data_IF_431980881739
#
_entry.id   IF_431980881739
#
_cell.length_a   1.000
_cell.length_b   1.000
_cell.length_c   1.000
_cell.angle_alpha   90.00
_cell.angle_beta   90.00
_cell.angle_gamma   90.00
#
_symmetry.space_group_name_H-M   'P 1'
#
loop_
_entity.id
_entity.type
_entity.pdbx_description
1 polymer ?
#
# COMPACT_ATOMS: atom_id res chain seq x y z
N UNK A 1 -9.97 10.39 11.82
CA UNK A 1 -8.49 10.76 11.35
C UNK A 1 -7.84 9.45 11.73
N UNK A 2 -8.10 9.18 13.32
CA UNK A 2 -6.96 8.25 13.49
C UNK A 2 -7.13 6.49 13.11
N UNK A 3 -8.13 6.31 12.88
CA UNK A 3 -8.43 5.29 11.38
C UNK A 3 -7.61 5.20 10.16
N UNK A 4 -7.39 6.70 9.90
CA UNK A 4 -6.81 6.70 8.49
C UNK A 4 -5.10 6.71 8.66
N UNK A 5 -4.38 6.74 9.81
CA UNK A 5 -3.01 6.47 10.17
C UNK A 5 -2.69 5.31 10.34
N UNK A 6 -3.95 4.88 10.83
CA UNK A 6 -3.45 2.79 11.31
C UNK A 6 -3.71 2.33 10.43
N UNK A 7 -4.70 2.69 9.11
CA UNK A 7 -4.99 1.99 7.81
C UNK A 7 -3.45 2.41 6.93
N UNK A 8 -3.25 3.54 7.17
CA UNK A 8 -2.16 3.85 5.85
C UNK A 8 -0.87 3.05 7.24
N UNK A 9 -0.42 2.94 8.65
CA UNK A 9 -0.07 2.14 9.10
C UNK A 9 0.23 0.41 8.33
N UNK A 10 -0.87 0.04 8.34
CA UNK A 10 -1.04 -1.12 8.31
C UNK A 10 -0.43 -1.44 6.80
N UNK A 11 -0.97 -0.51 5.90
CA UNK A 11 -0.39 -0.74 4.20
C UNK A 11 1.55 -0.99 4.45
N UNK A 12 2.23 0.09 5.01
CA UNK A 12 3.19 -0.14 4.96
C UNK A 12 3.62 -1.36 5.68
N UNK A 13 3.23 -1.69 6.83
CA UNK A 13 3.41 -2.95 7.51
C UNK A 13 3.01 -3.79 6.84
N UNK A 14 1.98 -4.15 5.80
CA UNK A 14 1.63 -5.37 4.96
C UNK A 14 2.77 -4.95 3.33
N UNK A 15 3.03 -4.22 3.19
CA UNK A 15 4.32 -3.88 1.86
C UNK A 15 5.44 -4.70 2.99
N UNK A 16 5.96 -4.03 4.07
CA UNK A 16 7.12 -4.70 4.52
C UNK A 16 6.99 -6.48 4.57
N UNK A 17 6.02 -6.66 5.13
CA UNK A 17 5.58 -8.72 5.07
C UNK A 17 5.70 -9.14 3.70
N UNK A 18 5.24 -8.30 2.47
CA UNK A 18 5.29 -8.89 1.09
C UNK A 18 7.00 -8.70 0.61
N UNK A 19 7.52 -7.81 0.99
CA UNK A 19 9.14 -7.29 0.97
C UNK A 19 9.75 -8.84 1.22
N UNK A 20 9.51 -9.07 2.67
CA UNK A 20 10.01 -10.91 3.32
C UNK A 20 9.52 -11.96 2.47
N UNK A 21 8.47 -11.85 2.23
CA UNK A 21 8.08 -13.07 1.31
C UNK A 21 9.28 -13.27 -0.06
N UNK A 22 9.46 -11.76 -0.90
CA UNK A 22 10.41 -11.72 -1.68
C UNK A 22 11.32 -12.22 -1.29
N UNK A 23 11.97 -11.57 -0.10
CA UNK A 23 12.97 -11.80 0.08
C UNK A 23 13.61 -13.68 1.06
N UNK A 24 12.17 -14.20 1.37
CA UNK A 24 12.53 -15.58 1.70
C UNK A 24 12.39 -16.61 0.13
N UNK A 25 11.46 -16.26 -0.48
CA UNK A 25 11.78 -16.50 -2.37
C UNK A 25 13.64 -16.74 -2.94
N UNK A 26 14.10 -15.20 -2.68
CA UNK A 26 15.53 -15.27 -2.79
C UNK A 26 16.38 -16.13 -2.37
N UNK A 27 16.06 -16.36 -0.73
CA UNK A 27 17.16 -16.73 -0.05
C UNK A 27 16.65 -18.51 -0.17
N UNK A 28 15.48 -19.19 -0.32
CA UNK A 28 14.83 -20.28 -1.19
C UNK A 28 16.00 -20.91 -2.70
N UNK A 29 16.04 -19.93 -3.27
CA UNK A 29 16.35 -19.96 -4.39
C UNK A 29 18.05 -20.14 -4.31
N UNK A 30 18.57 -19.19 -3.84
CA UNK A 30 19.97 -19.33 -3.24
C UNK A 30 20.27 -20.73 -2.34
N UNK A 31 19.22 -21.02 -1.68
CA UNK A 31 20.00 -22.20 -0.95
C UNK A 31 19.30 -23.44 -1.43
N UNK A 32 18.56 -23.76 -2.93
CA UNK A 32 18.48 -24.39 -4.06
C UNK A 32 19.79 -24.82 -4.82
N UNK A 33 20.33 -23.48 -5.02
CA UNK A 33 21.26 -23.24 -6.17
C UNK A 33 22.76 -23.38 -5.20
N UNK A 34 22.66 -23.66 -4.41
CA UNK A 34 24.28 -24.05 -3.45
C UNK A 34 23.72 -25.22 -3.02
N UNK A 35 22.90 -26.28 -3.31
CA UNK A 35 22.87 -27.81 -2.90
C UNK A 35 22.41 -28.00 -1.69
N UNK A 36 22.19 -26.98 -1.19
CA UNK A 36 21.29 -26.80 0.32
C UNK A 36 19.85 -27.47 0.90
N UNK A 37 19.46 -27.27 -0.72
CA UNK A 37 17.94 -28.02 -0.48
C UNK A 37 17.74 -28.91 -1.55
N UNK A 38 16.87 -29.41 -0.97
CA UNK A 38 15.81 -30.71 -2.11
C UNK A 38 15.23 -29.96 -2.43
N UNK A 39 14.69 -30.17 -4.34
CA UNK A 39 13.84 -29.62 -4.98
C UNK A 39 12.84 -29.86 -4.41
N UNK A 40 11.98 -30.70 -3.54
CA UNK A 40 10.59 -31.02 -3.11
C UNK A 40 10.35 -30.24 -2.27
N UNK A 41 11.26 -29.82 -0.94
CA UNK A 41 11.25 -29.37 -0.12
C UNK A 41 10.95 -27.75 -0.72
N UNK A 42 11.86 -27.56 -1.76
CA UNK A 42 11.64 -25.74 -2.44
C UNK A 42 10.24 -25.94 -2.88
N UNK A 43 9.86 -26.62 -3.98
CA UNK A 43 8.24 -26.98 -4.42
C UNK A 43 7.58 -27.07 -3.63
N UNK A 44 7.09 -27.53 -2.45
CA UNK A 44 6.82 -27.32 -1.07
C UNK A 44 6.42 -26.35 -0.78
N UNK A 45 7.65 -25.15 -0.02
CA UNK A 45 7.85 -24.23 0.40
C UNK A 45 6.88 -22.76 -0.59
N UNK A 46 7.53 -22.86 -2.16
CA UNK A 46 7.23 -21.93 -3.17
C UNK A 46 5.63 -21.75 -3.21
N UNK A 47 5.16 -23.51 -2.97
CA UNK A 47 3.65 -22.95 -3.59
C UNK A 47 3.09 -22.97 -2.39
N UNK A 48 3.12 -23.10 -0.84
CA UNK A 48 2.86 -22.69 0.15
C UNK A 48 2.54 -21.25 -0.33
N UNK A 49 4.10 -20.52 -0.21
CA UNK A 49 4.16 -18.97 -0.06
C UNK A 49 3.24 -18.17 -0.76
N UNK A 50 3.38 -18.66 -2.34
CA UNK A 50 2.44 -18.29 -3.30
C UNK A 50 1.30 -17.29 -3.29
N UNK A 51 0.59 -18.55 -2.83
CA UNK A 51 -1.24 -17.99 -2.32
C UNK A 51 -1.12 -16.94 -0.94
N UNK A 52 0.03 -17.15 -0.68
CA UNK A 52 -0.45 -16.17 0.93
C UNK A 52 -0.11 -15.01 0.67
N UNK A 53 0.93 -14.53 -0.52
CA UNK A 53 1.43 -13.29 -0.68
C UNK A 53 -0.05 -12.56 -2.09
N UNK A 54 -0.35 -13.95 -2.50
CA UNK A 54 -1.56 -12.97 -3.63
C UNK A 54 -2.98 -12.48 -2.62
N UNK A 55 -2.81 -13.31 -1.41
CA UNK A 55 -4.14 -12.77 -0.81
C UNK A 55 -3.48 -11.63 0.24
N UNK A 56 -2.90 -11.44 0.62
CA UNK A 56 -2.11 -10.58 1.40
C UNK A 56 -2.15 -9.03 0.46
N UNK A 57 -1.91 -9.41 -0.55
CA UNK A 57 -1.57 -8.04 -1.88
C UNK A 57 -3.04 -7.83 -1.91
N UNK A 58 -4.20 -8.89 -2.35
CA UNK A 58 -5.19 -8.52 -2.42
C UNK A 58 -6.04 -7.51 -1.44
N UNK A 59 -6.05 -8.34 -0.10
CA UNK A 59 -6.14 -7.10 1.12
C UNK A 59 -5.31 -5.95 1.10
N UNK A 60 -4.49 -5.75 0.58
CA UNK A 60 -3.73 -4.21 0.79
C UNK A 60 -4.87 -3.47 -0.38
N UNK A 61 -4.73 -4.37 -1.55
CA UNK A 61 -5.37 -3.41 -2.50
C UNK A 61 -6.95 -2.83 -2.39
N UNK A 62 -7.65 -3.63 -1.50
CA UNK A 62 -9.34 -3.08 -1.04
C UNK A 62 -9.22 -2.26 0.11
N UNK A 63 -7.95 -2.13 1.01
CA UNK A 63 -7.47 -1.09 2.13
C UNK A 63 -7.39 -0.32 1.21
N UNK A 64 -6.66 -0.12 -0.08
CA UNK A 64 -6.36 1.01 -0.73
C UNK A 64 -7.41 1.81 -1.58
N UNK A 65 -7.84 0.82 -1.99
CA UNK A 65 -9.34 1.17 -2.75
C UNK A 65 -10.08 1.85 -1.98
N UNK A 66 -10.43 1.48 -0.40
CA UNK A 66 -11.40 1.86 0.56
C UNK A 66 -10.55 3.24 0.59
N UNK A 67 -9.27 3.84 1.15
CA UNK A 67 -8.68 4.74 1.33
C UNK A 67 -9.00 5.81 0.21
N UNK A 68 -9.09 5.29 -0.91
CA UNK A 68 -9.29 6.41 -2.25
C UNK A 68 -10.46 7.82 -1.84
N UNK A 69 -11.77 6.66 -1.26
CA UNK A 69 -12.77 7.73 -1.07
C UNK A 69 -12.88 8.10 0.41
N UNK A 70 -11.86 8.13 1.16
CA UNK A 70 -11.77 8.90 2.51
C UNK A 70 -10.59 10.04 1.80
N UNK A 71 -9.76 10.13 1.18
CA UNK A 71 -8.60 10.82 0.77
C UNK A 71 -8.13 10.71 -0.86
N UNK A 72 -8.82 12.25 -1.62
CA UNK A 72 -8.46 12.58 -2.99
C UNK A 72 -7.04 13.04 -2.91
N UNK A 73 -6.47 12.26 -3.98
CA UNK A 73 -5.07 11.89 -4.32
C UNK A 73 -4.40 11.58 -5.03
N UNK A 74 -3.48 12.22 -6.06
CA UNK A 74 -3.13 11.29 -7.19
C UNK A 74 -2.07 10.34 -6.86
N UNK A 75 -1.09 10.24 -5.61
CA UNK A 75 -0.13 9.36 -5.44
C UNK A 75 -0.73 7.97 -5.09
N UNK A 76 -2.43 8.14 -4.26
CA UNK A 76 -3.13 6.80 -3.96
C UNK A 76 -3.53 6.36 -5.52
N UNK A 77 -4.02 6.50 -6.51
CA UNK A 77 -4.38 6.27 -7.66
C UNK A 77 -3.07 5.59 -8.61
N UNK A 78 -1.81 5.78 -8.63
CA UNK A 78 -0.77 5.46 -8.64
C UNK A 78 -0.50 4.35 -8.37
N UNK A 79 -0.35 4.21 -7.21
CA UNK A 79 -0.15 2.91 -5.89
C UNK A 79 -1.01 1.91 -6.31
N UNK A 80 -2.15 2.37 -6.52
CA UNK A 80 -3.74 1.33 -6.83
C UNK A 80 -3.38 0.10 -8.23
N UNK A 81 -3.29 1.92 -9.65
CA UNK A 81 -2.80 1.19 -11.15
C UNK A 81 -1.72 -0.29 -10.50
N UNK A 82 -0.22 0.69 -9.85
CA UNK A 82 0.89 -0.39 -9.73
C UNK A 82 0.46 -1.79 -8.82
N UNK A 83 -0.50 -1.82 -7.80
CA UNK A 83 -0.38 -3.20 -7.07
C UNK A 83 -1.97 -3.85 -7.89
N UNK A 84 -2.72 -3.44 -8.30
CA UNK A 84 -3.80 -3.62 -9.31
C UNK A 84 -3.62 -4.49 -10.59
N UNK A 85 -2.45 -4.00 -11.26
CA UNK A 85 -1.89 -4.53 -12.54
C UNK A 85 -0.83 -5.92 -12.22
N UNK A 86 -0.26 -5.97 -11.09
CA UNK A 86 0.53 -6.76 -10.64
C UNK A 86 0.04 -7.75 -9.80
N UNK A 87 -1.43 -7.77 -9.15
CA UNK A 87 -1.93 -8.79 -8.68
C UNK A 87 -2.69 -9.60 -9.98
N UNK A 88 -2.94 -8.46 -11.27
CA UNK A 88 -3.90 -8.89 -12.56
C UNK A 88 -2.67 -10.26 -12.76
N UNK A 89 -1.47 -9.75 -12.81
CA UNK A 89 -0.54 -10.77 -13.41
C UNK A 89 -0.20 -11.76 -12.72
N UNK A 90 -0.68 -11.94 -11.36
CA UNK A 90 -0.49 -12.95 -10.27
C UNK A 90 -1.68 -14.20 -10.66
N UNK A 91 -3.08 -13.13 -10.93
CA UNK A 91 -3.96 -13.92 -11.13
C UNK A 91 -3.91 -14.55 -12.23
N UNK A 92 -3.18 -14.03 -13.56
CA UNK A 92 -3.15 -14.81 -14.50
C UNK A 92 -2.35 -15.94 -15.06
N UNK A 93 -1.02 -15.36 -14.09
CA UNK A 93 -0.35 -16.85 -13.83
C UNK A 93 -0.46 -18.16 -13.04
N UNK A 94 -1.80 -17.46 -11.75
CA UNK A 94 -2.57 -18.40 -10.69
C UNK A 94 -3.54 -19.57 -12.04
N UNK A 95 -4.44 -18.66 -12.74
CA UNK A 95 -5.36 -19.37 -13.83
C UNK A 95 -4.55 -20.35 -14.65
N UNK A 96 -3.27 -19.90 -14.59
CA UNK A 96 -2.99 -21.18 -15.57
C UNK A 96 -1.85 -22.45 -14.50
N UNK A 97 -1.60 -23.41 -14.64
CA UNK A 97 -0.55 -24.55 -14.26
C UNK A 97 0.90 -24.17 -13.91
N UNK A 98 0.90 -22.55 -14.27
CA UNK A 98 2.68 -22.25 -14.72
C UNK A 98 2.65 -21.82 -13.41
N UNK A 99 1.57 -21.42 -12.34
CA UNK A 99 2.25 -20.71 -10.60
C UNK A 99 2.52 -22.17 -9.80
N UNK A 100 2.53 -23.34 -10.47
CA UNK A 100 2.56 -24.58 -9.21
C UNK A 100 4.08 -24.85 -9.64
N UNK A 101 4.92 -24.75 -8.50
CA UNK A 101 6.35 -25.29 -8.64
C UNK A 101 6.28 -26.94 -8.94
N UNK A 102 6.88 -27.28 -9.63
CA UNK A 102 7.33 -28.66 -9.96
C UNK A 102 8.81 -29.55 -9.08
N UNK A 103 9.05 -30.08 -8.75
CA UNK A 103 10.20 -30.68 -8.01
C UNK A 103 11.04 -31.05 -9.52
N UNK A 104 10.61 -31.37 -10.25
CA UNK A 104 10.80 -32.11 -11.22
C UNK A 104 11.68 -30.94 -12.57
N UNK A 105 11.00 -29.60 -12.48
CA UNK A 105 11.31 -28.85 -13.74
C UNK A 105 11.98 -27.76 -12.48
N UNK A 106 12.74 -27.81 -11.51
CA UNK A 106 13.18 -26.92 -10.91
C UNK A 106 14.87 -26.93 -11.53
N UNK A 107 15.55 -27.54 -11.89
CA UNK A 107 16.64 -27.92 -12.80
C UNK A 107 16.99 -27.19 -14.36
N UNK A 108 15.26 -27.29 -14.55
CA UNK A 108 15.08 -26.70 -16.15
C UNK A 108 15.48 -24.87 -16.02
N UNK A 109 16.69 -24.76 -17.61
CA UNK A 109 17.24 -23.12 -16.74
C UNK A 109 16.15 -22.27 -17.36
N UNK A 110 15.14 -22.77 -18.20
CA UNK A 110 14.27 -22.18 -18.76
C UNK A 110 12.61 -21.59 -17.35
N UNK A 111 12.80 -22.26 -16.77
CA UNK A 111 12.03 -22.25 -15.66
C UNK A 111 12.57 -21.36 -14.92
N UNK A 112 13.67 -22.20 -14.46
CA UNK A 112 15.08 -20.85 -13.21
C UNK A 112 14.93 -19.64 -13.42
N UNK A 113 15.24 -19.01 -15.26
CA UNK A 113 14.97 -17.64 -15.74
C UNK A 113 13.84 -16.96 -15.32
N UNK A 114 12.65 -17.70 -15.94
CA UNK A 114 11.18 -17.01 -15.54
C UNK A 114 10.95 -17.14 -14.06
N UNK A 115 11.43 -17.85 -12.96
CA UNK A 115 11.24 -17.49 -11.63
C UNK A 115 12.31 -16.10 -11.09
N UNK A 116 13.33 -16.31 -11.52
CA UNK A 116 14.36 -15.30 -11.12
C UNK A 116 13.83 -13.90 -11.73
N UNK A 117 13.05 -14.00 -12.78
CA UNK A 117 12.58 -12.60 -13.56
C UNK A 117 11.32 -12.19 -12.77
N UNK A 118 10.43 -13.07 -12.39
CA UNK A 118 9.44 -13.30 -11.31
C UNK A 118 9.47 -12.82 -10.34
N UNK A 119 10.77 -13.01 -9.35
CA UNK A 119 11.03 -12.60 -8.03
C UNK A 119 11.37 -11.35 -8.69
N UNK A 120 12.55 -10.66 -9.35
CA UNK A 120 13.04 -9.72 -9.50
C UNK A 120 11.46 -8.61 -9.83
N UNK A 121 10.60 -9.07 -10.69
CA UNK A 121 9.66 -8.11 -10.71
C UNK A 121 8.57 -7.81 -9.52
N UNK A 122 8.62 -8.47 -8.42
CA UNK A 122 8.69 -8.62 -7.48
C UNK A 122 9.04 -7.40 -6.31
N UNK A 123 10.69 -7.72 -6.21
CA UNK A 123 11.06 -7.15 -5.52
C UNK A 123 10.90 -5.05 -6.19
N UNK A 124 11.05 -5.12 -7.37
CA UNK A 124 10.71 -3.88 -8.27
C UNK A 124 8.89 -3.18 -7.81
N UNK A 125 8.65 -4.04 -7.62
CA UNK A 125 6.94 -3.44 -7.65
C UNK A 125 7.25 -3.60 -6.21
N UNK A 126 7.07 -4.09 -5.27
CA UNK A 126 6.81 -3.66 -3.61
C UNK A 126 7.88 -2.73 -3.33
N UNK A 127 9.21 -2.52 -3.65
CA UNK A 127 10.04 -1.86 -3.82
C UNK A 127 9.11 -0.30 -3.51
N UNK A 128 8.98 -0.20 -4.95
CA UNK A 128 8.42 0.93 -5.47
C UNK A 128 6.83 1.14 -4.63
N UNK A 129 6.30 0.49 -4.34
CA UNK A 129 4.67 0.25 -3.59
C UNK A 129 5.40 1.04 -2.48
N UNK A 130 6.81 0.34 -1.25
CA UNK A 130 7.27 0.77 -0.26
C UNK A 130 7.29 2.41 0.22
N UNK A 131 8.02 2.57 -0.84
CA UNK A 131 8.13 4.36 -1.14
C UNK A 131 6.78 5.04 -1.23
N UNK A 132 5.89 4.16 -1.93
CA UNK A 132 4.62 5.29 -1.91
C UNK A 132 4.03 5.02 -0.89
N UNK A 133 3.51 4.24 -0.23
CA UNK A 133 3.28 3.65 1.25
C UNK A 133 3.72 4.72 2.05
N UNK A 134 5.24 5.09 1.96
CA UNK A 134 5.99 5.66 3.24
C UNK A 134 5.40 6.79 2.64
N UNK A 135 5.36 7.41 1.79
CA UNK A 135 5.27 9.16 1.64
C UNK A 135 3.71 9.52 1.70
N UNK A 136 2.62 8.44 1.63
CA UNK A 136 1.30 8.12 2.02
C UNK A 136 1.14 8.56 3.32
N UNK A 137 2.05 7.79 4.11
CA UNK A 137 1.90 7.53 5.92
C UNK A 137 2.37 9.12 6.05
N UNK A 138 3.30 9.50 5.39
CA UNK A 138 4.27 10.81 6.60
C UNK A 138 2.96 12.19 5.68
N UNK A 139 2.66 11.72 4.99
CA UNK A 139 1.30 12.89 4.29
C UNK A 139 0.03 13.21 5.00
N UNK A 140 -0.22 11.79 5.76
CA UNK A 140 -1.35 11.79 6.26
C UNK A 140 -0.76 11.93 7.87
N UNK A 141 -0.07 11.93 8.25
CA UNK A 141 0.68 12.42 9.53
C UNK A 141 0.84 13.44 9.57
N UNK A 142 1.23 13.76 8.45
CA UNK A 142 1.23 15.42 8.28
C UNK A 142 0.58 16.74 8.31
N UNK A 143 -0.81 15.81 7.47
CA UNK A 143 -1.58 16.76 7.71
C UNK A 143 -2.85 16.39 8.90
N UNK A 144 -2.08 16.11 10.11
CA UNK A 144 -2.57 16.12 11.15
C UNK A 144 -2.71 17.48 11.67
N UNK A 145 -4.25 18.12 12.13
CA UNK A 145 -4.29 19.47 12.71
C UNK A 145 -4.12 19.49 14.33
N UNK A 146 -2.39 20.18 14.08
CA UNK A 146 -2.16 20.43 15.39
C UNK A 146 -3.12 20.63 16.28
N UNK A 147 -3.74 19.74 17.14
CA UNK A 147 -4.61 20.27 17.94
C UNK A 147 -3.52 20.12 19.25
N UNK A 148 -3.19 21.96 19.16
CA UNK A 148 -2.44 22.42 20.17
C UNK A 148 -3.67 23.12 21.34
N UNK A 149 -3.78 22.01 22.56
CA UNK A 149 -4.60 22.85 23.71
C UNK A 149 -4.16 24.32 24.11
N UNK A 150 -5.34 25.06 23.24
CA UNK A 150 -5.41 26.53 23.32
C UNK A 150 -4.68 27.24 22.60
N UNK A 151 -6.14 27.33 21.73
CA UNK A 151 -6.18 29.01 21.16
C UNK A 151 -7.71 29.01 21.16
N UNK A 152 -8.15 29.23 22.84
CA UNK A 152 -9.41 30.20 23.15
C UNK A 152 -9.79 31.21 22.52
N UNK A 153 -10.78 31.08 21.28
CA UNK A 153 -11.22 32.48 20.87
C UNK A 153 -11.56 33.22 21.76
N UNK A 154 -11.15 34.42 22.14
CA UNK A 154 -12.09 35.10 23.33
C UNK A 154 -12.86 36.33 22.21
N UNK A 155 -14.47 35.74 22.58
CA UNK A 155 -15.49 36.91 22.14
C UNK A 155 -14.93 38.07 21.29
N UNK A 156 -15.59 37.92 20.12
CA UNK A 156 -15.65 39.22 19.23
C UNK A 156 -17.05 39.85 20.56
N UNK A 157 -16.48 40.84 20.87
CA UNK A 157 -17.13 41.91 21.29
C UNK A 157 -17.78 42.55 20.11
N UNK A 158 -19.27 42.48 20.24
CA UNK A 158 -19.95 43.38 19.35
C UNK A 158 -20.09 45.35 20.37
N UNK A 159 -19.01 45.60 19.42
CA UNK A 159 -19.22 46.97 19.61
C UNK A 159 -20.53 47.54 20.08
N UNK A 160 -20.88 48.39 20.73
CA UNK A 160 -22.22 49.49 20.66
C UNK A 160 -22.66 49.90 19.46
N UNK A 161 -24.06 49.70 18.82
CA UNK A 161 -24.48 50.23 17.88
C UNK A 161 -24.41 52.10 18.25
N UNK A 162 -24.03 52.63 17.53
CA UNK A 162 -24.13 54.23 17.09
C UNK A 162 -25.46 54.11 16.90
N UNK A 163 -26.45 54.89 17.69
CA UNK A 163 -27.97 55.27 17.15
C UNK A 163 -27.58 56.29 16.06
N UNK A 164 -27.99 56.31 15.28
CA UNK A 164 -27.91 57.63 14.21
C UNK A 164 -29.19 58.87 14.64
N UNK A 165 -29.25 60.05 14.51
CA UNK A 165 -30.22 60.96 14.52
C UNK A 165 -31.25 61.04 13.83
N UNK A 166 -32.75 60.63 14.38
CA UNK A 166 -33.91 61.10 13.99
C UNK A 166 -33.80 62.45 13.53
N UNK A 167 -33.89 62.99 12.54
CA UNK A 167 -34.13 64.64 11.81
C UNK A 167 -35.39 64.59 10.75
N UNK A 168 -36.64 64.69 11.69
CA UNK A 168 -37.72 64.98 10.76
C UNK A 168 -37.90 65.92 9.79
N UNK A 169 -39.04 66.20 8.99
CA UNK A 169 -39.57 66.86 8.71
C UNK A 169 -39.42 68.01 7.38
N UNK A 170 -39.57 68.50 6.55
CA UNK A 170 -40.59 69.42 5.98
C UNK A 170 -41.37 69.13 5.22
N UNK A 171 -42.48 68.98 4.99
CA UNK A 171 -43.64 69.30 4.04
C UNK A 171 -43.63 70.71 3.24
N UNK A 172 -44.33 70.52 2.27
CA UNK A 172 -44.44 71.78 1.17
C UNK A 172 -45.83 72.63 2.03
#
# INVERSE_FOLDING_TARGET
MGLMIVLALTLLVGDVVLLGFITYKILKFGELEDDHMNPTDFARDMNYVYPLEMGLQAIMLLIQIWMIFAFYGTPQVLAILINMGYLFYHMHLYSSPAWKVDAAKVWNPTFKKTSQTQILIGVIIYGLLFFLFLYNTIKVLTNHPKTGPGSGTPGRMKGPRKAGPMRGRSGY
#
